data_IF_068790328993
#
_entry.id   IF_068790328993
#
_cell.length_a   1.000
_cell.length_b   1.000
_cell.length_c   1.000
_cell.angle_alpha   90.00
_cell.angle_beta   90.00
_cell.angle_gamma   90.00
#
_symmetry.space_group_name_H-M   'P 1'
#
loop_
_entity.id
_entity.type
_entity.pdbx_description
1 polymer ?
#
# COMPACT_ATOMS: atom_id res chain seq x y z
N UNK A 1 22.74 9.48 -12.36
CA UNK A 1 22.35 9.61 -11.23
C UNK A 1 23.08 9.30 -10.32
N UNK A 2 24.29 10.10 -9.62
CA UNK A 2 25.08 10.52 -8.68
C UNK A 2 24.23 9.03 -7.39
N UNK A 3 24.82 7.81 -7.20
CA UNK A 3 24.41 6.98 -5.70
C UNK A 3 24.77 7.65 -4.81
N UNK A 4 24.46 8.59 -3.90
CA UNK A 4 24.96 8.74 -2.68
C UNK A 4 25.18 7.85 -1.58
N UNK A 5 25.96 7.57 -0.82
CA UNK A 5 26.40 6.44 -0.01
C UNK A 5 25.45 6.80 1.24
N UNK A 6 24.23 6.74 0.98
CA UNK A 6 23.26 7.14 2.69
C UNK A 6 24.03 6.30 3.62
N UNK A 7 24.41 5.54 3.79
CA UNK A 7 24.96 4.69 4.86
C UNK A 7 25.78 5.30 5.44
N UNK A 8 26.71 5.82 4.34
CA UNK A 8 28.31 6.31 5.07
C UNK A 8 27.62 7.65 5.33
N UNK A 9 26.89 8.46 4.65
CA UNK A 9 26.12 9.73 5.09
C UNK A 9 25.56 9.51 6.88
N UNK A 10 25.05 8.98 7.09
CA UNK A 10 24.37 9.00 8.21
C UNK A 10 25.95 8.15 9.55
N UNK A 11 26.57 7.88 8.88
CA UNK A 11 27.58 6.93 9.80
C UNK A 11 28.30 8.47 10.09
N UNK A 12 28.49 9.16 8.75
CA UNK A 12 28.89 10.20 9.42
C UNK A 12 28.17 11.37 10.07
N UNK A 13 26.95 11.66 9.85
CA UNK A 13 26.22 12.92 10.51
C UNK A 13 25.72 12.19 12.20
N UNK A 14 26.01 10.94 12.49
CA UNK A 14 25.89 10.47 13.67
C UNK A 14 26.89 10.84 14.77
N UNK A 15 28.44 10.39 14.00
CA UNK A 15 29.53 10.92 14.28
C UNK A 15 29.89 12.34 14.88
N UNK A 16 29.27 13.51 14.15
CA UNK A 16 29.44 14.97 14.28
C UNK A 16 28.81 15.45 15.40
N UNK A 17 29.06 16.24 15.63
CA UNK A 17 29.01 16.65 16.94
C UNK A 17 27.56 17.45 16.51
N UNK A 18 26.77 17.66 17.34
CA UNK A 18 24.92 18.13 17.38
C UNK A 18 25.27 19.75 17.16
N UNK A 19 24.57 20.29 16.20
CA UNK A 19 24.41 22.04 16.10
C UNK A 19 25.68 22.60 15.45
N UNK A 20 27.04 22.12 15.65
CA UNK A 20 28.05 22.18 15.63
C UNK A 20 27.88 22.68 13.56
N UNK A 21 27.58 23.72 12.94
CA UNK A 21 28.21 24.25 11.81
C UNK A 21 28.52 26.17 12.21
N UNK A 22 29.54 25.99 12.06
CA UNK A 22 30.45 27.33 12.43
C UNK A 22 30.21 27.93 13.51
N UNK A 23 31.33 28.88 14.22
CA UNK A 23 32.01 29.35 15.00
C UNK A 23 31.21 31.05 15.21
N UNK A 24 30.31 30.71 14.80
CA UNK A 24 29.54 32.30 14.44
C UNK A 24 28.64 32.63 16.01
N UNK A 25 29.30 32.93 16.88
CA UNK A 25 28.13 33.68 18.07
C UNK A 25 27.83 34.61 17.68
N UNK A 26 26.46 34.95 17.66
CA UNK A 26 26.00 36.14 17.06
C UNK A 26 26.48 37.54 16.97
N UNK A 27 27.33 38.08 15.77
CA UNK A 27 28.15 39.27 16.20
C UNK A 27 29.63 38.84 16.45
N UNK A 28 30.30 38.14 16.09
CA UNK A 28 31.12 37.32 15.91
C UNK A 28 31.89 36.91 14.91
N UNK A 29 32.18 37.74 13.99
CA UNK A 29 32.96 37.33 12.49
C UNK A 29 34.09 36.27 12.99
N UNK A 30 34.26 35.18 12.51
CA UNK A 30 35.91 34.32 12.53
C UNK A 30 35.87 33.16 13.51
N UNK A 31 36.15 31.97 13.18
CA UNK A 31 37.20 30.96 13.69
C UNK A 31 37.74 31.53 15.09
N UNK A 32 37.57 31.34 16.09
CA UNK A 32 38.23 32.14 17.21
C UNK A 32 39.17 30.44 17.98
N UNK A 33 40.40 30.15 17.58
CA UNK A 33 41.10 29.41 18.25
C UNK A 33 42.64 30.14 18.91
N UNK A 34 42.82 29.67 20.05
CA UNK A 34 43.61 30.24 20.99
C UNK A 34 44.46 29.02 21.64
N UNK A 35 45.90 28.76 21.45
CA UNK A 35 46.64 27.76 21.73
C UNK A 35 47.58 28.05 22.63
N UNK A 36 47.90 27.28 23.55
CA UNK A 36 48.74 27.80 24.65
C UNK A 36 50.05 27.02 25.08
N UNK A 37 50.90 27.51 25.43
CA UNK A 37 52.11 26.48 25.57
C UNK A 37 52.11 25.63 26.72
N UNK A 38 52.85 24.19 27.19
CA UNK A 38 53.24 24.08 28.56
C UNK A 38 53.54 25.12 29.61
N UNK A 39 53.91 26.37 29.00
CA UNK A 39 54.37 27.13 30.07
C UNK A 39 53.28 28.39 30.55
N UNK A 40 52.11 28.08 29.67
CA UNK A 40 51.03 28.87 29.62
C UNK A 40 51.40 30.24 28.98
N UNK A 41 52.37 30.20 28.15
CA UNK A 41 52.56 31.23 26.73
C UNK A 41 51.57 31.09 25.53
N UNK A 42 51.00 32.11 25.45
CA UNK A 42 50.44 32.62 23.53
C UNK A 42 50.96 31.47 22.74
N UNK A 43 50.71 30.42 22.24
CA UNK A 43 52.09 30.08 21.27
C UNK A 43 51.52 30.49 19.81
N UNK A 44 49.97 30.34 19.50
CA UNK A 44 49.17 30.87 18.55
C UNK A 44 47.99 31.34 18.24
N UNK A 45 47.54 32.56 17.53
CA UNK A 45 46.30 33.37 17.70
C UNK A 45 46.33 33.48 16.50
N UNK A 46 45.07 33.42 15.98
CA UNK A 46 44.72 33.72 14.81
C UNK A 46 43.65 34.24 14.97
N UNK A 47 44.21 36.16 14.63
CA UNK A 47 43.64 37.50 14.79
C UNK A 47 43.32 37.93 13.32
N UNK A 48 42.18 38.66 12.77
CA UNK A 48 42.47 39.24 11.43
C UNK A 48 41.93 40.41 11.22
N UNK A 49 42.93 41.18 10.69
CA UNK A 49 42.64 42.77 10.85
C UNK A 49 42.24 43.04 9.57
N UNK A 50 41.65 42.05 8.59
CA UNK A 50 41.37 41.92 7.04
C UNK A 50 39.51 42.02 6.58
N UNK A 51 38.96 41.34 7.44
CA UNK A 51 37.60 40.81 7.51
C UNK A 51 37.57 40.05 5.92
N UNK A 52 38.48 39.34 5.23
CA UNK A 52 37.88 38.46 4.66
C UNK A 52 37.96 37.00 4.85
N UNK A 53 36.72 36.80 5.64
CA UNK A 53 36.02 35.44 5.95
C UNK A 53 34.93 35.16 6.17
N UNK A 54 34.62 34.18 5.61
CA UNK A 54 32.87 33.41 5.44
C UNK A 54 33.04 33.38 3.88
N UNK A 55 32.06 32.55 3.45
CA UNK A 55 31.37 32.17 2.24
C UNK A 55 31.68 33.74 1.37
N UNK A 56 32.38 33.46 0.08
CA UNK A 56 32.49 34.41 -1.03
C UNK A 56 31.94 34.78 -1.80
N UNK A 57 31.49 35.83 -2.64
CA UNK A 57 30.73 35.94 -3.92
C UNK A 57 29.50 36.99 -3.60
N UNK A 58 28.73 36.92 -4.49
CA UNK A 58 27.23 38.00 -4.13
C UNK A 58 26.17 37.11 -3.68
N UNK A 59 26.36 35.98 -3.02
CA UNK A 59 25.51 35.17 -2.55
C UNK A 59 25.73 34.87 -0.98
N UNK A 60 27.07 35.13 -0.57
CA UNK A 60 27.74 34.63 0.59
C UNK A 60 26.69 34.56 1.95
N UNK A 61 25.70 35.83 2.57
CA UNK A 61 25.14 35.02 3.23
C UNK A 61 24.39 34.25 3.09
N UNK A 62 23.50 34.02 1.91
CA UNK A 62 22.46 32.96 1.19
C UNK A 62 23.04 31.40 1.21
N UNK A 63 24.27 31.67 1.20
CA UNK A 63 25.59 30.46 1.10
C UNK A 63 26.23 30.06 1.92
N UNK A 64 26.51 31.17 3.43
CA UNK A 64 26.39 30.30 4.63
C UNK A 64 25.39 30.31 5.58
N UNK A 65 23.77 30.95 5.35
CA UNK A 65 22.71 30.59 5.98
C UNK A 65 22.47 29.11 5.91
N UNK A 66 22.67 28.34 4.10
CA UNK A 66 22.19 27.03 4.09
C UNK A 66 23.17 26.14 4.41
N UNK A 67 24.39 26.61 4.64
CA UNK A 67 25.43 25.71 5.34
C UNK A 67 24.88 25.19 6.53
N UNK A 68 24.74 26.40 7.21
CA UNK A 68 24.17 26.27 9.38
C UNK A 68 22.98 25.51 8.87
N UNK A 69 21.77 25.42 8.23
CA UNK A 69 20.93 24.81 8.42
C UNK A 69 21.17 23.30 7.85
N UNK A 70 22.22 22.62 7.03
CA UNK A 70 22.93 21.38 6.98
C UNK A 70 23.79 20.89 8.36
N UNK A 71 23.56 20.97 9.18
CA UNK A 71 23.63 20.36 10.44
C UNK A 71 23.62 18.59 9.96
N UNK A 72 24.20 17.91 11.16
CA UNK A 72 23.54 16.40 11.10
C UNK A 72 22.30 16.04 11.61
N UNK A 73 22.09 17.14 12.44
CA UNK A 73 20.52 16.31 13.00
C UNK A 73 19.45 16.57 11.64
N UNK A 74 19.99 17.76 11.16
CA UNK A 74 18.82 18.29 9.85
C UNK A 74 19.36 16.84 8.53
N UNK A 75 20.39 16.22 8.58
CA UNK A 75 20.94 15.42 7.88
C UNK A 75 20.03 14.25 8.24
N UNK A 76 20.19 13.95 9.31
CA UNK A 76 19.73 12.66 9.75
C UNK A 76 17.81 12.51 9.60
N UNK A 77 17.51 13.93 10.15
CA UNK A 77 16.16 13.91 9.86
C UNK A 77 15.69 13.42 8.10
N UNK A 78 16.05 13.91 7.65
CA UNK A 78 15.92 13.78 5.87
C UNK A 78 16.30 12.49 5.52
N UNK A 79 17.36 11.71 6.28
CA UNK A 79 17.59 10.32 5.93
C UNK A 79 16.39 9.50 6.33
N UNK A 80 15.90 9.86 7.68
CA UNK A 80 14.72 9.27 8.19
C UNK A 80 13.49 9.22 7.58
N UNK A 81 12.71 10.85 6.64
CA UNK A 81 12.01 11.05 6.15
C UNK A 81 12.03 10.30 4.79
N UNK A 82 13.31 10.11 4.06
CA UNK A 82 13.18 9.29 2.98
C UNK A 82 12.99 7.96 3.53
N UNK A 83 13.48 7.34 4.32
CA UNK A 83 13.19 5.81 4.63
C UNK A 83 11.92 5.52 5.18
N UNK A 84 11.36 6.42 5.68
CA UNK A 84 10.06 6.21 5.43
C UNK A 84 9.20 6.56 4.43
N UNK A 85 9.74 7.29 3.38
CA UNK A 85 9.12 7.35 2.35
C UNK A 85 9.25 6.48 1.60
N UNK A 86 10.34 5.47 0.84
CA UNK A 86 10.68 4.54 0.66
C UNK A 86 9.72 2.98 1.33
N UNK A 87 9.68 3.03 2.60
CA UNK A 87 8.82 1.93 3.06
C UNK A 87 7.29 2.38 2.70
N UNK A 88 6.89 3.42 2.57
CA UNK A 88 5.80 3.86 1.99
C UNK A 88 5.64 3.57 0.59
N UNK A 89 6.21 4.02 -0.23
CA UNK A 89 6.05 3.57 -1.78
C UNK A 89 6.50 1.43 -1.45
N UNK A 90 7.15 1.11 -1.03
CA UNK A 90 7.22 -0.46 -1.32
C UNK A 90 5.89 -1.12 -0.93
N UNK A 91 4.90 -0.55 0.36
CA UNK A 91 4.02 -0.82 0.40
C UNK A 91 3.14 -0.72 -0.41
N UNK A 92 3.05 0.31 -1.22
CA UNK A 92 2.01 1.19 -2.15
C UNK A 92 2.03 -0.11 -3.39
N UNK A 93 3.57 -0.42 -3.45
CA UNK A 93 3.71 -1.13 -5.09
C UNK A 93 3.21 -3.11 -4.45
N UNK A 94 3.26 -3.44 -3.32
CA UNK A 94 2.86 -4.94 -2.96
C UNK A 94 1.23 -4.55 -3.07
N UNK A 95 0.60 -3.55 -2.74
CA UNK A 95 -0.50 -3.57 -2.25
C UNK A 95 -1.47 -3.10 -4.05
N UNK A 96 -0.72 -2.53 -5.12
CA UNK A 96 -0.96 -2.37 -6.59
C UNK A 96 -1.07 -3.95 -6.88
N UNK A 97 -0.05 -4.61 -6.60
CA UNK A 97 0.37 -5.70 -7.21
C UNK A 97 -0.69 -7.01 -6.37
N UNK A 98 -1.21 -7.06 -5.05
CA UNK A 98 -2.46 -7.68 -4.51
C UNK A 98 -3.49 -7.58 -5.35
N UNK A 99 -3.88 -5.92 -5.75
CA UNK A 99 -5.19 -5.50 -6.28
C UNK A 99 -5.15 -6.23 -7.70
N UNK A 100 -4.15 -6.10 -8.77
CA UNK A 100 -4.07 -6.95 -10.06
C UNK A 100 -4.71 -7.84 -9.53
N UNK A 101 -4.28 -8.72 -8.92
CA UNK A 101 -4.12 -10.60 -8.72
C UNK A 101 -5.62 -10.99 -8.22
N UNK A 102 -5.88 -9.85 -7.48
CA UNK A 102 -7.99 -10.25 -7.37
C UNK A 102 -8.39 -9.78 -8.12
N UNK A 103 -8.35 -8.36 -9.09
CA UNK A 103 -8.77 -8.00 -10.06
C UNK A 103 -8.93 -8.80 -10.79
N UNK A 104 -7.81 -9.46 -11.55
CA UNK A 104 -7.76 -11.23 -12.25
C UNK A 104 -8.74 -11.99 -11.47
N UNK A 105 -8.63 -12.30 -10.90
CA UNK A 105 -9.58 -13.62 -9.83
C UNK A 105 -10.95 -13.45 -9.90
N UNK A 106 -11.86 -11.85 -9.83
CA UNK A 106 -13.08 -11.45 -9.99
C UNK A 106 -13.75 -11.18 -11.46
N UNK A 107 -12.42 -10.76 -12.48
CA UNK A 107 -13.23 -11.08 -13.70
C UNK A 107 -12.95 -12.73 -14.14
N UNK A 108 -12.35 -13.90 -13.47
CA UNK A 108 -12.62 -15.13 -13.88
C UNK A 108 -13.81 -15.55 -13.06
N UNK A 109 -14.25 -15.44 -11.96
CA UNK A 109 -15.35 -15.05 -11.26
C UNK A 109 -16.55 -15.17 -11.84
N UNK A 110 -16.78 -13.74 -12.13
CA UNK A 110 -17.84 -12.92 -13.38
C UNK A 110 -18.08 -13.72 -14.20
N UNK A 111 -17.04 -14.46 -15.10
CA UNK A 111 -16.88 -15.13 -16.16
C UNK A 111 -17.87 -17.00 -16.10
N UNK A 112 -17.47 -16.95 -14.64
CA UNK A 112 -17.66 -18.45 -14.45
C UNK A 112 -19.11 -18.32 -14.00
N UNK A 113 -19.69 -16.96 -13.00
CA UNK A 113 -21.23 -16.72 -12.88
C UNK A 113 -22.00 -16.85 -13.99
N UNK A 114 -21.53 -15.66 -15.02
CA UNK A 114 -22.22 -15.52 -15.81
C UNK A 114 -22.68 -16.89 -16.98
N UNK A 115 -21.31 -17.72 -17.05
CA UNK A 115 -21.52 -19.24 -17.98
C UNK A 115 -22.59 -20.25 -17.32
N UNK A 116 -22.29 -20.32 -15.70
CA UNK A 116 -23.66 -20.71 -14.58
C UNK A 116 -24.96 -20.69 -14.52
N UNK A 117 -25.35 -19.04 -14.99
CA UNK A 117 -26.05 -18.29 -14.88
C UNK A 117 -26.57 -18.65 -16.31
N UNK A 118 -26.06 -18.30 -17.04
CA UNK A 118 -26.56 -18.59 -19.03
C UNK A 118 -26.91 -20.72 -18.85
N UNK A 119 -26.97 -21.59 -18.10
CA UNK A 119 -27.04 -22.68 -18.50
C UNK A 119 -28.34 -23.36 -18.06
N UNK A 120 -29.19 -23.51 -19.20
CA UNK A 120 -30.02 -24.01 -18.96
C UNK A 120 -30.36 -25.76 -19.16
N UNK A 121 -30.79 -26.06 -17.87
CA UNK A 121 -31.21 -27.44 -17.61
C UNK A 121 -32.37 -27.93 -18.62
N UNK A 122 -32.11 -28.96 -19.63
CA UNK A 122 -33.18 -29.56 -20.49
C UNK A 122 -33.79 -30.44 -20.15
N UNK A 123 -35.03 -30.76 -19.10
CA UNK A 123 -35.66 -31.85 -18.64
C UNK A 123 -35.99 -32.80 -19.64
N UNK A 124 -35.37 -34.27 -19.53
CA UNK A 124 -36.37 -35.01 -19.99
C UNK A 124 -37.94 -35.24 -20.30
N UNK A 125 -38.84 -35.60 -21.79
CA UNK A 125 -39.99 -35.88 -21.61
C UNK A 125 -40.27 -37.04 -21.36
N UNK A 126 -40.90 -36.98 -20.35
CA UNK A 126 -41.37 -38.19 -19.56
C UNK A 126 -42.93 -38.94 -19.88
N UNK A 127 -43.01 -38.81 -21.36
CA UNK A 127 -43.67 -39.88 -22.40
C UNK A 127 -44.81 -40.54 -21.74
N UNK A 128 -43.60 -41.83 -21.20
CA UNK A 128 -44.47 -43.06 -20.62
C UNK A 128 -44.98 -42.05 -19.40
N UNK A 129 -45.24 -41.36 -18.84
CA UNK A 129 -45.57 -40.75 -17.65
C UNK A 129 -46.86 -40.54 -17.85
N UNK A 130 -47.04 -39.45 -19.15
CA UNK A 130 -48.05 -38.86 -19.78
C UNK A 130 -49.42 -39.60 -20.49
N UNK A 131 -48.66 -40.80 -21.08
CA UNK A 131 -49.35 -41.87 -21.74
C UNK A 131 -49.97 -42.57 -20.49
N UNK A 132 -49.62 -42.58 -19.41
CA UNK A 132 -50.28 -43.77 -18.87
C UNK A 132 -51.33 -42.87 -17.54
N UNK A 133 -51.04 -41.64 -17.68
CA UNK A 133 -51.88 -40.57 -16.98
C UNK A 133 -52.99 -40.34 -17.73
N UNK A 134 -53.16 -40.42 -19.32
CA UNK A 134 -53.80 -40.39 -20.08
C UNK A 134 -55.29 -41.95 -19.87
N UNK A 135 -55.00 -42.88 -19.00
CA UNK A 135 -55.31 -44.28 -18.56
C UNK A 135 -56.03 -44.61 -17.54
N UNK A 136 -55.38 -43.67 -16.78
CA UNK A 136 -55.74 -44.06 -15.38
C UNK A 136 -57.46 -42.98 -15.11
N UNK A 137 -57.99 -43.34 -14.01
CA UNK A 137 -58.83 -42.10 -13.38
C UNK A 137 -58.44 -40.55 -13.27
N UNK A 138 -58.87 -39.95 -12.57
CA UNK A 138 -58.85 -38.45 -12.35
C UNK A 138 -58.27 -38.97 -11.05
N UNK A 139 -58.93 -39.78 -9.93
CA UNK A 139 -58.61 -39.91 -8.74
C UNK A 139 -56.95 -40.35 -8.79
N UNK A 140 -56.66 -41.74 -9.23
CA UNK A 140 -55.53 -42.44 -9.18
C UNK A 140 -54.35 -41.09 -10.16
N UNK A 141 -54.67 -40.09 -10.82
CA UNK A 141 -53.95 -39.16 -11.96
C UNK A 141 -53.80 -37.99 -10.78
N UNK A 142 -53.94 -38.08 -9.63
CA UNK A 142 -53.72 -36.65 -8.41
C UNK A 142 -52.91 -37.59 -7.90
N UNK A 143 -53.15 -38.73 -7.30
CA UNK A 143 -52.25 -39.01 -6.45
C UNK A 143 -50.57 -39.55 -7.31
N UNK A 144 -50.61 -39.77 -8.13
CA UNK A 144 -49.43 -39.90 -8.74
C UNK A 144 -48.93 -38.75 -9.15
N UNK A 145 -49.51 -37.60 -9.46
CA UNK A 145 -48.54 -36.50 -9.44
C UNK A 145 -48.14 -35.90 -8.41
N UNK A 146 -48.67 -35.84 -7.29
CA UNK A 146 -48.11 -35.28 -6.08
C UNK A 146 -47.08 -36.78 -5.53
N UNK A 147 -47.15 -37.73 -5.66
CA UNK A 147 -45.83 -38.47 -5.33
C UNK A 147 -44.60 -37.95 -6.77
N UNK A 148 -45.09 -37.68 -7.72
CA UNK A 148 -43.64 -36.96 -8.62
C UNK A 148 -43.71 -36.00 -8.06
N UNK A 149 -44.24 -34.89 -7.97
CA UNK A 149 -43.84 -33.90 -7.21
C UNK A 149 -43.39 -33.86 -5.94
N UNK A 150 -43.22 -34.48 -5.11
CA UNK A 150 -42.67 -34.94 -3.82
C UNK A 150 -41.07 -35.49 -4.04
N UNK A 151 -41.05 -36.58 -5.03
CA UNK A 151 -39.70 -36.95 -5.86
C UNK A 151 -39.09 -35.95 -6.38
N UNK A 152 -39.55 -35.27 -6.97
CA UNK A 152 -38.68 -34.39 -7.81
C UNK A 152 -38.47 -33.34 -7.07
N UNK A 153 -39.35 -32.38 -5.66
CA UNK A 153 -38.93 -31.95 -4.81
C UNK A 153 -37.71 -32.15 -3.84
N UNK A 154 -37.57 -33.87 -4.06
CA UNK A 154 -36.98 -34.16 -3.20
C UNK A 154 -35.23 -34.21 -3.64
N UNK A 155 -35.26 -34.67 -4.80
CA UNK A 155 -34.39 -34.50 -5.94
C UNK A 155 -33.41 -33.30 -5.60
N UNK A 156 -34.02 -32.29 -6.09
CA UNK A 156 -33.82 -30.70 -5.95
C UNK A 156 -33.14 -30.58 -4.92
N UNK A 157 -33.55 -30.81 -3.52
CA UNK A 157 -33.33 -30.32 -2.27
C UNK A 157 -31.79 -31.47 -2.16
N UNK A 158 -31.66 -32.69 -2.53
CA UNK A 158 -30.37 -33.39 -2.51
C UNK A 158 -29.36 -32.50 -3.23
N UNK A 159 -30.14 -32.11 -4.75
CA UNK A 159 -29.05 -31.52 -5.22
C UNK A 159 -28.32 -30.32 -4.90
N UNK A 160 -29.19 -29.67 -4.02
CA UNK A 160 -28.61 -28.58 -3.18
C UNK A 160 -29.40 -27.23 -3.52
N UNK A 161 -30.12 -27.55 -4.22
CA UNK A 161 -30.98 -26.58 -5.44
C UNK A 161 -32.21 -25.68 -4.75
N UNK A 162 -32.16 -24.39 -4.52
CA UNK A 162 -33.43 -23.58 -3.09
C UNK A 162 -34.24 -23.59 -4.29
N UNK A 163 -35.76 -23.87 -4.42
CA UNK A 163 -36.94 -23.56 -5.04
C UNK A 163 -37.90 -22.21 -4.29
N UNK A 164 -37.88 -21.10 -4.51
CA UNK A 164 -38.27 -20.10 -4.01
C UNK A 164 -39.90 -20.85 -4.31
N UNK A 165 -40.30 -20.39 -3.18
CA UNK A 165 -41.93 -21.10 -3.19
C UNK A 165 -43.08 -19.68 -4.40
N UNK A 166 -43.26 -20.12 -5.32
CA UNK A 166 -44.47 -18.78 -5.97
C UNK A 166 -45.61 -18.59 -5.46
N UNK A 167 -45.39 -17.36 -4.89
CA UNK A 167 -46.78 -16.94 -4.48
C UNK A 167 -48.01 -17.15 -5.73
N UNK A 168 -48.96 -17.98 -5.24
CA UNK A 168 -50.09 -18.04 -6.39
C UNK A 168 -50.44 -16.57 -6.51
N UNK A 169 -50.10 -16.01 -7.77
CA UNK A 169 -50.93 -14.84 -8.39
C UNK A 169 -52.20 -15.60 -8.39
N UNK A 170 -52.96 -14.65 -7.15
CA UNK A 170 -54.12 -14.27 -6.67
C UNK A 170 -55.17 -14.09 -8.20
N UNK A 171 -56.21 -14.74 -8.60
CA UNK A 171 -57.21 -14.37 -9.13
C UNK A 171 -58.38 -12.89 -8.37
#
# INVERSE_FOLDING_TARGET
MNNIDKRALREAAEKATPGRIGDRIDGSGSIKYQCFGNDGSLVLQTDHKNMEYGFIGGNSEADELFFRLCDPATVLALLDELEASQAKNSRVAGGIEAAIKLQERAEVAEKLIAELEAREVKLPELKMLSDYLAEVTMREREDILVGVRLEFHRALKEGGIKIAASSPKGE
#
